data_IF_219594014051
#
_entry.id   IF_219594014051
#
_cell.length_a   1.000
_cell.length_b   1.000
_cell.length_c   1.000
_cell.angle_alpha   90.00
_cell.angle_beta   90.00
_cell.angle_gamma   90.00
#
_symmetry.space_group_name_H-M   'P 1'
#
loop_
_entity.id
_entity.type
_entity.pdbx_description
1 polymer ?
#
# COMPACT_ATOMS: atom_id res chain seq x y z
N UNK A 1 -22.12 -20.79 -7.77
CA UNK A 1 -20.93 -19.88 -8.98
C UNK A 1 -21.22 -20.19 -10.40
N UNK A 2 -21.69 -19.09 -11.32
CA UNK A 2 -22.26 -19.20 -12.21
C UNK A 2 -21.63 -19.39 -13.23
N UNK A 3 -21.08 -21.29 -13.91
CA UNK A 3 -20.33 -22.05 -15.06
C UNK A 3 -20.75 -21.06 -16.47
N UNK A 4 -19.79 -20.53 -17.24
CA UNK A 4 -20.32 -20.53 -18.46
C UNK A 4 -19.33 -21.04 -19.25
N UNK A 5 -20.16 -22.23 -20.43
CA UNK A 5 -19.04 -23.06 -21.25
C UNK A 5 -19.13 -22.51 -22.43
N UNK A 6 -18.00 -21.92 -23.36
CA UNK A 6 -17.78 -21.37 -24.99
C UNK A 6 -18.52 -20.34 -25.00
N UNK A 7 -18.71 -19.44 -24.46
CA UNK A 7 -19.22 -18.25 -24.51
C UNK A 7 -18.99 -18.07 -26.06
N UNK A 8 -19.78 -16.94 -26.83
CA UNK A 8 -19.48 -16.65 -28.35
C UNK A 8 -18.49 -15.28 -28.01
N UNK A 9 -17.67 -15.07 -29.24
CA UNK A 9 -17.19 -13.99 -28.91
C UNK A 9 -18.08 -12.61 -28.44
N UNK A 10 -19.12 -12.48 -28.88
CA UNK A 10 -20.09 -11.02 -28.77
C UNK A 10 -20.42 -11.25 -26.98
N UNK A 11 -20.67 -12.65 -26.80
CA UNK A 11 -21.03 -12.60 -25.22
C UNK A 11 -19.76 -12.13 -24.00
N UNK A 12 -18.36 -11.87 -24.43
CA UNK A 12 -17.47 -12.21 -23.99
C UNK A 12 -17.19 -10.88 -22.85
N UNK A 13 -17.71 -9.46 -24.12
CA UNK A 13 -18.00 -8.19 -23.13
C UNK A 13 -18.62 -8.51 -21.52
N UNK A 14 -19.84 -9.21 -21.87
CA UNK A 14 -20.71 -9.30 -20.86
C UNK A 14 -20.19 -10.13 -19.78
N UNK A 15 -19.51 -11.55 -19.78
CA UNK A 15 -18.69 -12.00 -18.83
C UNK A 15 -17.76 -11.46 -18.53
N UNK A 16 -16.81 -10.85 -19.02
CA UNK A 16 -15.98 -9.82 -18.13
C UNK A 16 -16.26 -8.88 -17.61
N UNK A 17 -17.27 -8.44 -17.68
CA UNK A 17 -17.77 -6.88 -16.44
C UNK A 17 -17.06 -7.47 -15.30
N UNK A 18 -16.30 -6.38 -14.91
CA UNK A 18 -15.90 -5.99 -13.32
C UNK A 18 -17.35 -6.07 -12.53
N UNK A 19 -17.96 -6.42 -11.41
CA UNK A 19 -18.86 -5.64 -10.92
C UNK A 19 -18.12 -3.80 -10.93
N UNK A 20 -18.96 -2.71 -11.30
CA UNK A 20 -18.81 -1.58 -10.86
C UNK A 20 -19.63 -1.15 -9.77
N UNK A 21 -19.33 -0.05 -8.82
CA UNK A 21 -19.48 0.30 -7.83
C UNK A 21 -19.55 1.78 -8.42
N UNK A 22 -20.35 2.70 -8.48
CA UNK A 22 -20.76 3.69 -8.38
C UNK A 22 -19.74 5.26 -6.60
N UNK A 23 -18.93 5.46 -6.83
CA UNK A 23 -18.44 5.72 -5.68
C UNK A 23 -18.54 7.72 -5.47
N UNK A 24 -19.66 8.21 -6.31
CA UNK A 24 -19.95 9.79 -6.46
C UNK A 24 -20.20 9.86 -4.79
N UNK A 25 -20.95 9.34 -4.20
CA UNK A 25 -21.29 9.70 -2.47
C UNK A 25 -20.10 9.92 -1.78
N UNK A 26 -19.17 9.25 -1.53
CA UNK A 26 -18.29 9.03 -0.85
C UNK A 26 -17.08 10.49 -1.22
N UNK A 27 -16.90 10.80 -2.17
CA UNK A 27 -15.91 11.87 -2.77
C UNK A 27 -15.92 12.94 -1.87
N UNK A 28 -17.20 13.61 -1.28
CA UNK A 28 -17.49 15.01 -0.93
C UNK A 28 -17.35 14.01 0.40
N UNK A 29 -17.26 13.52 0.62
CA UNK A 29 -16.91 13.21 2.06
C UNK A 29 -15.22 13.08 2.12
N UNK A 30 -14.82 12.31 1.64
CA UNK A 30 -13.16 12.86 1.86
C UNK A 30 -12.16 13.46 1.16
N UNK A 31 -13.34 14.56 0.37
CA UNK A 31 -12.74 15.84 0.17
C UNK A 31 -12.43 16.78 1.32
N UNK A 32 -13.84 16.70 2.31
CA UNK A 32 -14.41 17.09 3.70
C UNK A 32 -13.21 16.51 4.65
N UNK A 33 -13.17 15.62 4.93
CA UNK A 33 -11.87 15.32 5.75
C UNK A 33 -10.17 15.93 5.35
N UNK A 34 -9.93 15.33 4.23
CA UNK A 34 -9.05 16.28 3.78
C UNK A 34 -8.56 17.41 4.03
N UNK A 35 -9.83 18.30 3.60
CA UNK A 35 -9.30 19.70 4.25
C UNK A 35 -9.23 20.03 6.20
N UNK A 36 -10.39 18.93 6.46
CA UNK A 36 -9.82 18.46 7.95
C UNK A 36 -8.76 18.81 8.73
N UNK A 37 -8.09 17.74 7.94
CA UNK A 37 -6.58 17.25 8.32
C UNK A 37 -5.48 18.45 8.01
N UNK A 38 -5.53 19.07 6.40
CA UNK A 38 -4.95 20.33 6.33
C UNK A 38 -4.84 21.22 7.24
N UNK A 39 -6.04 21.83 7.74
CA UNK A 39 -6.40 22.63 8.23
C UNK A 39 -5.87 22.29 9.90
N UNK A 40 -6.35 21.22 11.00
CA UNK A 40 -6.06 21.36 12.27
C UNK A 40 -4.81 19.85 12.48
N UNK A 41 -4.18 19.07 11.38
CA UNK A 41 -3.62 17.95 11.65
C UNK A 41 -3.96 16.92 12.51
N UNK A 42 -3.04 16.41 13.67
CA UNK A 42 -3.28 15.23 14.36
C UNK A 42 -4.80 15.39 14.93
N UNK A 43 -5.13 16.69 15.79
CA UNK A 43 -6.35 16.92 16.25
C UNK A 43 -7.62 16.21 15.41
N UNK A 44 -7.40 16.79 13.80
CA UNK A 44 -8.52 16.14 13.27
C UNK A 44 -7.83 14.54 13.40
N UNK A 45 -7.23 14.08 13.37
CA UNK A 45 -7.03 12.68 13.27
C UNK A 45 -7.40 11.92 14.51
N UNK A 46 -7.05 12.54 16.00
CA UNK A 46 -8.02 11.97 17.04
C UNK A 46 -9.18 12.26 16.80
N UNK A 47 -10.11 13.07 16.65
CA UNK A 47 -11.24 13.28 16.74
C UNK A 47 -11.64 12.04 15.67
N UNK A 48 -11.03 11.54 14.62
CA UNK A 48 -11.95 11.21 13.96
C UNK A 48 -11.56 9.32 14.14
N UNK A 49 -10.38 9.40 15.21
CA UNK A 49 -10.12 8.00 15.66
C UNK A 49 -10.97 7.72 17.05
N UNK A 50 -11.41 8.81 17.60
CA UNK A 50 -12.89 8.48 18.95
C UNK A 50 -13.63 8.56 17.88
N UNK A 51 -14.47 8.96 16.66
CA UNK A 51 -15.33 8.72 15.99
C UNK A 51 -15.86 7.61 15.69
N UNK A 52 -14.83 6.42 14.97
CA UNK A 52 -14.60 5.76 14.12
C UNK A 52 -14.60 4.78 14.74
N UNK A 53 -13.23 4.62 15.61
CA UNK A 53 -12.37 3.53 16.15
C UNK A 53 -13.12 3.52 17.34
N UNK A 54 -14.09 4.51 18.10
CA UNK A 54 -14.07 4.45 19.48
C UNK A 54 -13.53 4.23 20.49
N UNK A 55 -11.91 4.95 20.58
CA UNK A 55 -10.63 4.71 21.26
C UNK A 55 -10.12 6.45 21.50
N UNK A 56 -9.87 7.25 22.52
CA UNK A 56 -9.56 7.82 22.43
C UNK A 56 -7.61 7.64 23.10
N UNK A 57 -6.75 8.08 21.86
CA UNK A 57 -5.35 7.91 22.11
C UNK A 57 -4.95 9.23 22.45
N UNK A 58 -3.57 8.81 23.83
CA UNK A 58 -3.12 9.49 23.88
C UNK A 58 -1.83 9.81 22.79
N UNK A 59 -1.28 8.56 22.57
CA UNK A 59 -0.13 8.83 21.61
C UNK A 59 -0.31 8.69 20.30
N UNK A 60 -0.42 8.99 19.18
CA UNK A 60 0.24 8.52 17.81
C UNK A 60 0.81 7.33 17.26
N UNK A 61 1.84 7.15 17.95
CA UNK A 61 2.81 6.48 17.62
C UNK A 61 3.02 5.56 17.98
N UNK A 62 3.20 4.09 17.81
CA UNK A 62 3.45 2.59 19.04
C UNK A 62 4.61 2.73 19.38
N UNK A 63 4.78 2.99 20.84
CA UNK A 63 5.89 2.66 21.62
C UNK A 63 6.85 1.72 21.19
N UNK A 64 8.05 1.80 21.17
CA UNK A 64 9.37 0.68 21.80
C UNK A 64 8.58 -0.50 22.39
N UNK A 65 8.60 0.07 23.52
CA UNK A 65 7.39 -1.12 24.70
C UNK A 65 6.33 -1.69 24.00
N UNK A 66 5.33 -0.90 23.73
CA UNK A 66 4.10 -1.88 23.12
C UNK A 66 4.61 -2.61 21.53
N UNK A 67 5.66 -2.41 21.16
CA UNK A 67 6.28 -3.25 19.55
C UNK A 67 7.12 -4.61 20.28
N UNK A 68 7.80 -4.19 21.54
CA UNK A 68 8.43 -5.89 22.01
C UNK A 68 7.31 -6.14 22.66
N UNK A 69 6.20 -5.84 23.78
CA UNK A 69 5.34 -6.46 23.88
C UNK A 69 4.71 -7.24 23.00
N UNK A 70 4.30 -6.83 21.85
CA UNK A 70 3.48 -7.79 20.71
C UNK A 70 4.50 -8.78 20.14
N UNK A 71 5.67 -8.47 20.40
CA UNK A 71 6.50 -9.53 19.52
C UNK A 71 6.50 -10.99 20.72
N UNK A 72 6.89 -10.86 21.83
CA UNK A 72 6.29 -11.89 22.78
C UNK A 72 5.15 -12.64 22.16
N UNK A 73 4.24 -12.24 22.10
CA UNK A 73 2.48 -12.44 22.03
C UNK A 73 2.48 -14.04 20.24
N UNK A 74 3.73 -13.59 19.76
CA UNK A 74 3.69 -14.32 18.41
C UNK A 74 4.20 -15.48 18.98
N UNK A 75 3.84 -16.20 18.45
CA UNK A 75 4.76 -17.88 18.62
C UNK A 75 5.66 -18.07 17.45
N UNK A 76 6.47 -18.11 17.87
CA UNK A 76 7.58 -19.10 17.36
C UNK A 76 7.50 -19.74 15.62
N UNK A 77 6.94 -20.28 16.00
CA UNK A 77 6.65 -20.45 14.50
C UNK A 77 6.24 -20.21 13.18
N UNK A 78 5.41 -19.05 13.75
CA UNK A 78 4.51 -17.89 12.73
C UNK A 78 5.52 -17.11 12.37
N UNK A 79 6.86 -16.27 13.79
CA UNK A 79 7.83 -15.69 13.15
C UNK A 79 9.05 -16.49 12.41
N UNK A 80 8.88 -17.18 12.53
CA UNK A 80 9.51 -18.26 11.26
C UNK A 80 9.09 -18.25 10.03
N UNK A 81 8.04 -18.51 9.62
CA UNK A 81 6.99 -17.95 8.45
C UNK A 81 6.92 -17.13 8.04
N UNK A 82 7.15 -16.34 9.00
CA UNK A 82 7.49 -14.46 8.17
C UNK A 82 8.40 -14.28 7.86
N UNK A 83 9.31 -15.22 8.65
CA UNK A 83 10.98 -14.54 8.38
C UNK A 83 10.95 -15.04 6.68
N UNK A 84 11.02 -16.55 6.80
CA UNK A 84 10.82 -17.00 5.46
C UNK A 84 10.30 -16.18 4.09
N UNK A 85 9.19 -16.08 4.18
CA UNK A 85 8.11 -14.91 3.34
C UNK A 85 9.44 -13.88 3.38
N UNK A 86 9.60 -13.00 4.04
CA UNK A 86 10.11 -11.63 3.76
C UNK A 86 11.55 -11.99 3.27
N UNK A 87 12.49 -13.15 3.40
CA UNK A 87 13.46 -13.94 2.43
C UNK A 87 13.30 -14.21 1.39
N UNK A 88 12.23 -14.55 1.07
CA UNK A 88 12.16 -14.65 -0.41
C UNK A 88 11.77 -13.80 -1.25
N UNK A 89 10.82 -12.95 -0.11
CA UNK A 89 10.13 -10.86 -1.24
C UNK A 89 11.55 -10.93 -1.53
N UNK A 90 12.56 -10.54 -0.57
CA UNK A 90 13.88 -9.62 -0.21
C UNK A 90 14.59 -9.86 -1.44
N UNK A 91 14.62 -11.56 -2.17
CA UNK A 91 15.50 -12.10 -3.10
C UNK A 91 14.85 -12.03 -4.14
N UNK A 92 13.68 -11.75 -4.11
CA UNK A 92 13.04 -11.40 -5.40
C UNK A 92 13.00 -10.06 -5.91
N UNK A 93 12.91 -9.13 -4.95
CA UNK A 93 13.17 -7.68 -5.34
C UNK A 93 14.37 -6.84 -5.29
N UNK A 94 15.48 -8.10 -5.17
CA UNK A 94 16.70 -7.61 -4.86
C UNK A 94 17.24 -7.76 -6.63
N UNK A 95 16.98 -8.87 -7.10
CA UNK A 95 17.41 -9.39 -8.81
C UNK A 95 16.99 -8.47 -9.52
N UNK A 96 15.55 -7.27 -9.29
CA UNK A 96 14.76 -6.00 -9.96
C UNK A 96 15.71 -5.55 -10.34
N UNK A 97 16.60 -5.28 -9.03
CA UNK A 97 17.89 -3.74 -9.11
C UNK A 97 18.77 -3.94 -10.49
N UNK A 98 18.71 -2.82 -11.45
CA UNK A 98 19.19 -2.95 -13.11
C UNK A 98 20.82 -1.53 -12.45
N UNK A 99 21.75 -1.98 -13.02
CA UNK A 99 22.47 -1.03 -12.97
C UNK A 99 22.16 0.03 -13.86
N UNK A 100 23.27 0.62 -13.48
CA UNK A 100 23.03 2.63 -14.68
C UNK A 100 23.30 2.49 -16.18
N UNK A 101 22.47 2.41 -16.92
CA UNK A 101 22.10 2.61 -18.64
C UNK A 101 23.10 3.88 -18.80
N UNK A 102 24.30 3.51 -19.62
CA UNK A 102 25.08 4.36 -20.25
C UNK A 102 25.17 3.94 -21.92
N UNK A 103 24.87 5.09 -23.12
CA UNK A 103 24.75 4.75 -24.11
C UNK A 103 25.19 6.32 -24.86
N UNK A 104 26.19 6.25 -25.69
CA UNK A 104 26.41 7.00 -26.73
C UNK A 104 25.74 6.95 -27.94
N UNK A 105 24.92 7.87 -28.06
CA UNK A 105 23.82 7.75 -29.09
C UNK A 105 24.46 8.04 -30.74
N UNK A 106 25.10 8.85 -30.62
CA UNK A 106 25.91 9.75 -31.61
C UNK A 106 27.31 10.10 -31.17
N UNK A 107 28.24 10.12 -32.33
CA UNK A 107 29.63 10.85 -31.73
C UNK A 107 29.93 11.82 -30.57
N UNK A 108 30.31 12.04 -29.53
CA UNK A 108 30.36 13.00 -28.47
C UNK A 108 28.98 13.57 -27.70
N UNK A 109 27.38 12.34 -28.11
CA UNK A 109 26.61 12.15 -27.39
C UNK A 109 26.51 11.18 -26.13
N UNK A 110 26.65 11.48 -25.15
CA UNK A 110 26.62 10.38 -24.02
C UNK A 110 24.97 10.20 -23.38
N UNK A 111 24.19 9.39 -23.38
CA UNK A 111 22.82 9.17 -23.06
C UNK A 111 23.14 8.41 -21.46
N UNK A 112 22.36 8.71 -20.51
CA UNK A 112 22.35 8.26 -19.42
C UNK A 112 21.23 7.55 -18.07
N UNK A 113 20.39 6.71 -17.87
CA UNK A 113 19.48 6.86 -17.04
C UNK A 113 20.21 6.03 -15.79
N UNK A 114 19.90 6.85 -14.92
CA UNK A 114 20.11 6.26 -13.21
C UNK A 114 18.55 5.71 -11.93
N UNK A 115 18.08 5.33 -11.27
CA UNK A 115 17.39 4.82 -10.17
C UNK A 115 17.32 5.84 -9.03
N UNK A 116 16.77 6.83 -8.65
CA UNK A 116 16.75 6.96 -7.08
C UNK A 116 15.61 7.10 -6.50
N UNK A 117 15.66 6.33 -5.17
CA UNK A 117 14.64 5.70 -4.22
C UNK A 117 13.91 7.68 -3.96
N UNK A 118 12.45 7.04 -3.91
CA UNK A 118 11.62 8.04 -3.34
C UNK A 118 12.20 7.97 -1.99
N UNK A 119 12.21 9.86 -1.56
CA UNK A 119 12.27 9.61 -0.13
C UNK A 119 11.74 9.65 1.10
N UNK A 120 9.78 9.56 1.02
CA UNK A 120 9.38 8.98 1.97
C UNK A 120 8.25 8.04 1.60
N UNK A 121 8.05 7.07 2.03
CA UNK A 121 7.07 5.69 1.65
C UNK A 121 6.17 5.75 2.77
N UNK A 122 4.68 6.03 2.57
CA UNK A 122 3.87 5.40 3.40
C UNK A 122 3.22 4.07 2.91
N UNK A 123 2.68 3.36 4.20
CA UNK A 123 2.09 2.10 4.23
C UNK A 123 0.63 2.16 4.46
N UNK A 124 -0.18 1.89 4.50
CA UNK A 124 -1.74 1.65 4.95
C UNK A 124 -1.65 0.03 4.50
N UNK A 125 -1.93 -0.47 6.29
CA UNK A 125 -2.40 -1.57 6.57
C UNK A 125 -4.02 -1.43 7.60
N UNK A 126 -5.24 -2.18 6.91
CA UNK A 126 -6.70 -2.15 7.22
C UNK A 126 -5.97 -3.24 8.81
N UNK A 127 -7.02 -2.31 9.79
CA UNK A 127 -7.26 -3.55 10.87
C UNK A 127 -7.97 -4.45 10.98
#
# INVERSE_FOLDING_TARGET
>A
MNKIYNPKRVDWNNVLKRPTQTVADIEGLVNGIFEEVRSNGDDTIKKYTEQFDKVVLENMLVSKTEIEEAQKLVSDDLKEAIKLAKANIEVFHKAQKTERIEVETAAGVSCWQEKRPIQKVGLYIPG
#
